data_IF_884289335281
#
_entry.id   IF_884289335281
#
_cell.length_a   1.000
_cell.length_b   1.000
_cell.length_c   1.000
_cell.angle_alpha   90.00
_cell.angle_beta   90.00
_cell.angle_gamma   90.00
#
_symmetry.space_group_name_H-M   'P 1'
#
loop_
_entity.id
_entity.type
_entity.pdbx_description
1 polymer ?
#
# COMPACT_ATOMS: atom_id res chain seq x y z
N UNK A 1 21.95 -16.59 7.13
CA UNK A 1 20.51 -15.77 6.55
C UNK A 1 20.43 -14.20 6.69
N UNK A 2 20.48 -13.87 6.01
CA UNK A 2 19.95 -12.24 6.08
C UNK A 2 18.36 -11.93 6.83
N UNK A 3 18.90 -11.46 7.93
CA UNK A 3 17.05 -11.12 8.86
C UNK A 3 16.51 -9.85 8.22
N UNK A 4 15.68 -9.90 8.01
CA UNK A 4 15.18 -8.18 8.18
C UNK A 4 13.68 -8.23 9.18
N UNK A 5 13.55 -6.94 9.74
CA UNK A 5 12.56 -6.58 10.59
C UNK A 5 11.32 -6.36 9.58
N UNK A 6 11.50 -6.44 8.25
CA UNK A 6 10.73 -5.21 7.35
C UNK A 6 10.19 -6.19 6.30
N UNK A 7 9.40 -6.13 5.87
CA UNK A 7 8.68 -7.31 4.83
C UNK A 7 7.65 -5.97 3.74
N UNK A 8 7.35 -6.22 2.65
CA UNK A 8 6.93 -5.61 1.44
C UNK A 8 6.07 -6.53 0.67
N UNK A 9 4.37 -6.17 1.11
CA UNK A 9 3.66 -6.66 0.85
C UNK A 9 3.47 -6.31 -1.25
N UNK A 10 3.18 -7.14 -1.74
CA UNK A 10 2.98 -6.95 -3.64
C UNK A 10 1.87 -7.76 -3.78
N UNK A 11 0.87 -6.80 -3.94
CA UNK A 11 -0.53 -7.90 -5.05
C UNK A 11 0.00 -8.07 -5.90
N UNK A 12 -0.71 -9.03 -6.60
CA UNK A 12 -0.81 -9.24 -7.86
C UNK A 12 -1.83 -10.33 -8.51
N UNK A 13 -2.03 -9.50 -9.37
CA UNK A 13 -3.38 -10.14 -10.73
C UNK A 13 -2.74 -9.87 -12.12
N UNK A 14 -2.13 -10.97 -13.08
CA UNK A 14 -1.48 -10.05 -14.11
C UNK A 14 -0.19 -9.48 -14.39
N UNK A 15 0.78 -9.71 -13.69
CA UNK A 15 1.73 -9.01 -13.59
C UNK A 15 3.29 -9.98 -14.03
N UNK A 16 3.22 -10.99 -14.65
CA UNK A 16 3.85 -11.55 -15.29
C UNK A 16 5.41 -11.02 -16.05
N UNK A 17 5.06 -9.77 -16.84
CA UNK A 17 5.66 -9.08 -17.16
C UNK A 17 6.93 -8.55 -16.51
N UNK A 18 6.33 -8.16 -15.12
CA UNK A 18 6.87 -7.32 -14.01
C UNK A 18 7.28 -7.80 -12.65
N UNK A 19 6.72 -8.69 -12.30
CA UNK A 19 7.12 -9.42 -11.24
C UNK A 19 8.44 -9.84 -10.52
N UNK A 20 9.33 -10.44 -11.69
CA UNK A 20 10.35 -11.04 -11.42
C UNK A 20 11.39 -9.72 -11.39
N UNK A 21 10.94 -8.49 -12.38
CA UNK A 21 11.77 -7.38 -12.58
C UNK A 21 11.60 -6.22 -10.98
N UNK A 22 10.65 -6.39 -10.20
CA UNK A 22 10.51 -5.73 -8.85
C UNK A 22 10.89 -6.54 -8.20
N UNK A 23 10.90 -8.41 -8.03
CA UNK A 23 11.40 -9.11 -6.82
C UNK A 23 13.01 -8.74 -6.68
N UNK A 24 13.11 -8.88 -8.37
CA UNK A 24 15.31 -8.52 -8.10
C UNK A 24 15.56 -7.21 -7.53
N UNK A 25 14.40 -6.45 -7.97
CA UNK A 25 14.70 -4.86 -7.87
C UNK A 25 14.93 -4.34 -5.80
N UNK A 26 13.56 -5.14 -5.46
CA UNK A 26 13.61 -4.81 -4.05
C UNK A 26 14.95 -5.54 -3.56
N UNK A 27 15.07 -6.79 -3.53
CA UNK A 27 16.33 -7.81 -2.97
C UNK A 27 17.90 -7.29 -3.58
N UNK A 28 17.72 -6.06 -4.60
CA UNK A 28 19.32 -5.50 -4.94
C UNK A 28 19.19 -4.26 -3.87
N UNK A 29 18.19 -4.08 -2.96
CA UNK A 29 18.17 -2.72 -2.12
C UNK A 29 19.67 -2.93 -1.35
N UNK A 30 20.13 -1.92 -0.61
CA UNK A 30 21.47 -1.80 0.28
C UNK A 30 20.93 -2.46 1.74
N UNK A 31 19.71 -1.53 1.82
CA UNK A 31 18.78 -2.35 3.10
C UNK A 31 18.11 -4.04 2.87
N UNK A 32 18.29 -4.84 3.99
CA UNK A 32 17.25 -5.96 3.10
C UNK A 32 15.90 -5.96 3.87
N UNK A 33 14.83 -6.17 2.80
CA UNK A 33 13.48 -6.61 2.73
C UNK A 33 13.25 -7.84 2.21
N UNK A 34 12.25 -8.26 3.00
CA UNK A 34 11.65 -9.81 3.07
C UNK A 34 10.76 -9.15 1.97
N UNK A 35 10.25 -10.14 0.94
CA UNK A 35 8.53 -9.87 0.43
C UNK A 35 7.88 -11.03 0.13
N UNK A 36 6.33 -10.78 0.32
CA UNK A 36 4.96 -11.43 0.53
C UNK A 36 4.47 -10.94 -0.50
N UNK A 37 4.48 -11.74 -1.72
CA UNK A 37 3.55 -11.70 -2.84
C UNK A 37 1.97 -12.49 -2.59
N UNK A 38 0.72 -11.60 -2.99
CA UNK A 38 -0.40 -11.99 -2.64
C UNK A 38 -0.94 -11.88 -3.94
N UNK A 39 -0.73 -13.32 -4.52
CA UNK A 39 -1.59 -14.21 -6.13
C UNK A 39 -2.48 -14.37 -6.04
N UNK A 40 -3.55 -13.60 -6.87
CA UNK A 40 -4.95 -13.55 -7.00
C UNK A 40 -5.40 -14.40 -8.25
N UNK A 41 -4.58 -15.79 -8.50
CA UNK A 41 -5.08 -16.33 -9.24
C UNK A 41 -4.72 -16.18 -10.63
N UNK A 42 -3.47 -15.82 -11.11
CA UNK A 42 -3.30 -14.94 -12.00
C UNK A 42 -3.14 -16.37 -13.39
N UNK A 43 -4.19 -16.08 -14.92
CA UNK A 43 -4.27 -16.91 -15.95
C UNK A 43 -2.87 -16.72 -16.34
N UNK A 44 -1.58 -15.55 -16.65
CA UNK A 44 -0.72 -15.40 -17.23
C UNK A 44 0.58 -16.11 -16.94
N UNK A 45 0.49 -16.84 -15.95
CA UNK A 45 2.01 -17.46 -15.03
C UNK A 45 2.47 -16.98 -14.46
N UNK A 46 2.20 -15.68 -13.49
CA UNK A 46 2.32 -14.81 -12.59
C UNK A 46 3.21 -15.62 -11.17
N UNK A 47 2.23 -16.67 -10.71
CA UNK A 47 2.32 -17.56 -9.76
C UNK A 47 3.68 -18.66 -10.05
N UNK A 48 3.77 -18.98 -11.42
CA UNK A 48 4.93 -19.82 -11.49
C UNK A 48 6.36 -19.26 -11.52
N UNK A 49 6.55 -18.25 -12.02
CA UNK A 49 7.83 -16.89 -11.92
C UNK A 49 7.85 -16.83 -10.58
N UNK A 50 6.93 -16.52 -9.53
CA UNK A 50 7.38 -16.44 -8.02
C UNK A 50 7.53 -17.91 -7.11
N UNK A 51 7.57 -19.18 -8.12
CA UNK A 51 7.40 -20.19 -6.96
C UNK A 51 9.52 -20.60 -7.51
N UNK A 52 9.55 -20.15 -8.73
CA UNK A 52 10.73 -20.25 -9.07
C UNK A 52 12.00 -19.55 -8.51
N UNK A 53 11.16 -17.84 -7.89
CA UNK A 53 12.06 -16.99 -7.82
C UNK A 53 12.69 -17.43 -6.14
N UNK A 54 11.13 -18.20 -5.51
CA UNK A 54 11.32 -18.65 -4.02
C UNK A 54 12.21 -19.59 -3.63
N UNK A 55 13.02 -20.37 -5.41
CA UNK A 55 14.05 -21.50 -5.12
C UNK A 55 15.28 -20.43 -4.93
N UNK A 56 15.31 -19.43 -5.34
CA UNK A 56 16.51 -18.29 -5.22
C UNK A 56 17.15 -17.39 -3.98
N UNK A 57 15.62 -17.43 -3.42
CA UNK A 57 15.36 -16.84 -2.23
C UNK A 57 14.65 -16.91 -1.39
N UNK A 58 15.24 -18.00 -0.79
CA UNK A 58 14.85 -18.94 0.57
C UNK A 58 14.30 -18.23 1.12
N UNK A 59 13.43 -18.08 2.39
CA UNK A 59 13.03 -17.39 3.58
C UNK A 59 13.31 -15.79 3.64
N UNK A 60 13.21 -15.32 2.18
CA UNK A 60 12.87 -13.75 2.15
C UNK A 60 11.90 -13.87 0.92
N UNK A 61 11.46 -14.45 -0.01
CA UNK A 61 10.67 -14.52 -0.68
C UNK A 61 9.30 -15.28 -0.24
N UNK A 62 8.14 -14.75 -0.01
CA UNK A 62 6.83 -15.57 0.79
C UNK A 62 6.02 -15.53 -0.66
N UNK A 63 4.90 -16.30 -0.85
CA UNK A 63 3.64 -15.58 -1.34
C UNK A 63 2.91 -16.68 -0.78
N UNK A 64 1.77 -15.99 -0.78
CA UNK A 64 0.00 -16.85 -0.80
C UNK A 64 -0.67 -16.58 -2.37
N UNK A 65 -1.30 -17.38 -2.07
CA UNK A 65 -1.79 -17.91 -3.47
C UNK A 65 -3.48 -17.53 -2.97
N UNK A 66 -4.53 -16.95 -3.87
CA UNK A 66 -5.76 -16.98 -3.35
C UNK A 66 -6.53 -17.25 -4.64
N UNK A 67 -7.79 -17.66 -4.30
CA UNK A 67 -9.02 -18.48 -5.78
C UNK A 67 -8.99 -17.60 -6.69
N UNK A 68 -8.86 -16.15 -6.98
CA UNK A 68 -9.24 -15.03 -7.66
C UNK A 68 -9.18 -13.68 -7.16
N UNK A 69 -9.43 -12.84 -8.30
CA UNK A 69 -9.33 -11.54 -7.84
C UNK A 69 -10.90 -10.67 -7.04
N UNK A 70 -9.86 -10.83 -5.37
CA UNK A 70 -11.21 -10.30 -4.50
C UNK A 70 -11.15 -9.10 -4.36
N UNK A 71 -10.57 -7.95 -4.67
CA UNK A 71 -9.96 -6.70 -4.30
C UNK A 71 -8.62 -6.11 -3.68
N UNK A 72 -8.45 -4.87 -4.11
CA UNK A 72 -6.78 -4.64 -3.60
C UNK A 72 -6.47 -5.17 -2.23
N UNK A 73 -7.64 -3.88 -1.66
CA UNK A 73 -7.48 -3.80 0.23
C UNK A 73 -7.74 -5.58 0.79
N UNK A 74 -8.51 -6.55 0.21
CA UNK A 74 -8.59 -7.92 0.88
C UNK A 74 -7.13 -8.60 0.82
N UNK A 75 -5.99 -8.56 -0.24
CA UNK A 75 -4.91 -8.47 -0.78
C UNK A 75 -4.13 -8.02 0.51
N UNK A 76 -4.11 -6.65 0.64
CA UNK A 76 -2.93 -6.42 2.26
C UNK A 76 -3.67 -6.46 3.54
N UNK A 77 -5.05 -6.95 3.35
CA UNK A 77 -5.33 -7.31 4.88
C UNK A 77 -4.79 -8.87 5.12
N UNK A 78 -4.85 -9.66 3.87
CA UNK A 78 -4.25 -10.48 4.02
C UNK A 78 -3.08 -10.62 4.30
N UNK A 79 -2.15 -9.78 3.56
CA UNK A 79 -0.66 -9.96 4.03
C UNK A 79 -0.74 -9.42 5.06
N UNK A 80 -1.28 -8.34 5.57
CA UNK A 80 -0.82 -8.10 7.36
C UNK A 80 -1.11 -8.57 8.30
N UNK A 81 -2.31 -9.83 7.83
CA UNK A 81 -2.28 -10.68 9.18
C UNK A 81 -1.51 -11.77 9.02
N UNK A 82 -0.70 -12.05 7.99
CA UNK A 82 0.26 -13.07 7.53
C UNK A 82 1.41 -12.68 8.75
N UNK A 83 2.14 -11.29 7.86
CA UNK A 83 2.81 -10.49 8.15
C UNK A 83 3.00 -9.95 10.19
N UNK A 84 1.47 -9.97 11.13
CA UNK A 84 1.32 -10.04 12.20
C UNK A 84 1.69 -11.39 12.74
N UNK A 85 1.62 -12.44 11.90
CA UNK A 85 1.95 -13.71 12.41
C UNK A 85 3.29 -13.63 12.57
N UNK A 86 4.01 -13.74 11.60
CA UNK A 86 5.36 -13.81 11.29
C UNK A 86 6.63 -12.75 12.11
N UNK A 87 5.92 -11.74 12.76
CA UNK A 87 7.02 -10.83 14.03
C UNK A 87 7.26 -9.84 13.22
N UNK A 88 7.16 -9.81 11.57
CA UNK A 88 7.64 -8.45 10.97
C UNK A 88 7.09 -6.80 12.05
N UNK A 89 8.39 -6.02 12.18
CA UNK A 89 7.79 -5.36 12.11
C UNK A 89 7.57 -3.62 11.42
N UNK A 90 8.08 -3.59 10.23
CA UNK A 90 7.80 -2.46 9.58
C UNK A 90 7.11 -3.54 7.99
N UNK A 91 6.00 -3.46 7.76
CA UNK A 91 4.93 -3.45 6.96
C UNK A 91 4.21 -2.70 5.83
N UNK A 92 5.39 -3.38 4.64
CA UNK A 92 4.93 -2.56 3.13
C UNK A 92 3.99 -2.29 2.66
N UNK A 93 3.36 -1.59 1.71
CA UNK A 93 2.30 -1.67 0.58
C UNK A 93 3.45 -1.32 -0.62
N UNK A 94 3.65 -2.01 -1.72
CA UNK A 94 3.88 -1.88 -2.90
C UNK A 94 2.99 -2.37 -3.88
N UNK A 95 3.06 -1.13 -4.95
CA UNK A 95 2.06 -2.42 -6.55
C UNK A 95 3.63 -2.62 -6.91
N UNK A 96 3.22 -3.74 -8.07
CA UNK A 96 4.22 -4.90 -8.79
C UNK A 96 4.62 -3.69 -9.91
N UNK A 97 4.05 -3.11 -10.69
CA UNK A 97 3.97 -2.40 -11.75
C UNK A 97 5.20 -1.08 -11.54
N UNK A 98 6.32 -0.98 -11.31
CA UNK A 98 6.89 0.35 -11.36
C UNK A 98 6.43 1.36 -11.39
N UNK A 99 5.09 1.43 -10.76
CA UNK A 99 4.72 2.90 -10.42
C UNK A 99 5.05 3.56 -8.75
N UNK A 100 5.43 2.35 -7.72
CA UNK A 100 6.19 3.13 -7.05
C UNK A 100 7.95 2.36 -7.10
N UNK A 101 8.95 3.36 -6.70
CA UNK A 101 10.34 2.97 -7.12
C UNK A 101 10.45 2.61 -5.64
N UNK A 102 11.13 0.89 -6.33
CA UNK A 102 11.65 0.47 -4.76
C UNK A 102 12.69 1.24 -4.19
N UNK A 103 13.72 1.93 -5.01
CA UNK A 103 14.38 3.06 -3.86
C UNK A 103 14.06 3.57 -3.01
N UNK A 104 12.71 3.49 -3.24
CA UNK A 104 12.01 4.70 -1.75
C UNK A 104 12.03 3.66 -0.60
N UNK A 105 11.61 2.59 -0.94
CA UNK A 105 11.31 1.63 0.18
C UNK A 105 12.59 2.39 1.38
N UNK A 106 13.62 2.88 1.53
CA UNK A 106 14.32 2.78 2.48
C UNK A 106 14.17 4.38 3.23
N UNK A 107 13.93 4.80 2.19
CA UNK A 107 12.95 6.21 3.25
C UNK A 107 11.99 6.24 3.54
N UNK A 108 10.61 5.74 3.20
CA UNK A 108 9.70 4.95 4.07
C UNK A 108 9.79 4.37 5.79
N UNK A 109 11.01 3.60 5.38
CA UNK A 109 11.27 2.84 6.50
C UNK A 109 11.93 3.84 7.57
N UNK A 110 13.13 4.58 7.34
CA UNK A 110 13.71 5.77 7.86
C UNK A 110 12.70 6.76 8.44
N UNK A 111 11.16 6.92 8.01
CA UNK A 111 10.54 7.98 8.32
C UNK A 111 9.78 7.30 9.34
N UNK A 112 9.65 6.02 9.48
CA UNK A 112 9.05 5.21 10.53
C UNK A 112 9.97 5.18 11.54
N UNK A 113 11.18 4.67 11.62
CA UNK A 113 12.05 3.90 12.21
C UNK A 113 12.98 4.74 12.99
N UNK A 114 12.86 6.02 12.27
CA UNK A 114 14.48 7.12 12.90
C UNK A 114 13.81 8.38 13.11
N UNK A 115 12.33 8.84 12.37
CA UNK A 115 11.49 10.36 12.19
C UNK A 115 10.66 9.93 13.40
N UNK A 116 10.37 9.01 14.07
CA UNK A 116 9.08 9.09 15.17
C UNK A 116 7.86 8.66 14.02
N UNK A 117 7.62 8.55 13.00
CA UNK A 117 6.27 7.97 12.23
C UNK A 117 5.79 7.09 12.57
N UNK A 118 4.83 6.53 12.95
CA UNK A 118 3.99 5.50 12.96
C UNK A 118 3.82 4.96 11.50
N UNK A 119 3.17 5.65 10.49
CA UNK A 119 2.82 5.64 9.32
C UNK A 119 3.86 6.41 8.37
N UNK A 120 4.26 5.92 6.85
CA UNK A 120 5.37 6.80 6.12
C UNK A 120 4.21 5.99 5.05
N UNK A 121 4.57 7.22 4.65
CA UNK A 121 3.08 7.38 2.61
C UNK A 121 4.24 7.76 1.84
N UNK A 122 4.62 7.63 1.17
CA UNK A 122 5.15 7.94 -0.43
C UNK A 122 3.88 8.75 -1.23
N UNK A 123 4.40 9.87 -0.77
CA UNK A 123 3.63 11.65 -1.37
C UNK A 123 3.60 12.06 -2.78
N UNK A 124 3.07 11.47 -3.39
CA UNK A 124 3.03 12.30 -4.86
C UNK A 124 2.54 14.15 -4.75
N UNK A 125 1.91 15.04 -3.48
CA UNK A 125 1.61 15.82 -3.47
C UNK A 125 1.89 16.73 -2.22
N UNK A 126 2.91 16.32 -1.34
CA UNK A 126 3.75 16.84 0.02
C UNK A 126 4.21 17.78 -0.80
N UNK A 127 5.07 17.58 -1.54
CA UNK A 127 5.93 18.81 -2.10
C UNK A 127 6.16 19.17 -3.64
N UNK A 128 4.61 19.48 -3.91
CA UNK A 128 4.17 19.59 -5.17
C UNK A 128 3.63 18.59 -5.76
N UNK A 129 3.21 18.31 -7.24
CA UNK A 129 2.96 17.39 -7.96
C UNK A 129 3.39 16.42 -8.74
N UNK A 130 4.52 15.39 -8.23
CA UNK A 130 5.51 14.59 -8.52
C UNK A 130 5.31 13.33 -9.39
N UNK A 131 4.33 13.25 -10.27
CA UNK A 131 3.91 12.47 -11.35
C UNK A 131 4.86 12.55 -12.46
N UNK A 132 4.74 11.36 -13.48
CA UNK A 132 5.73 11.44 -14.93
C UNK A 132 4.58 10.41 -15.49
N UNK A 133 4.57 11.15 -16.76
CA UNK A 133 3.89 10.32 -17.53
C UNK A 133 2.36 10.28 -17.79
N UNK A 134 1.66 11.34 -16.82
CA UNK A 134 0.24 11.11 -16.79
C UNK A 134 -0.95 12.17 -17.40
N UNK A 135 -2.15 11.96 -18.11
CA UNK A 135 -2.79 12.44 -18.48
C UNK A 135 -3.04 13.62 -17.55
N UNK A 136 -3.33 15.27 -18.04
CA UNK A 136 -3.11 15.94 -17.00
C UNK A 136 -4.93 16.03 -16.41
N UNK A 137 -6.08 15.54 -17.37
CA UNK A 137 -7.00 15.26 -16.67
C UNK A 137 -6.89 14.06 -15.06
N UNK A 138 -5.96 12.96 -15.67
CA UNK A 138 -5.77 12.14 -14.12
C UNK A 138 -5.26 12.95 -13.55
N UNK A 139 -4.10 13.62 -12.99
CA UNK A 139 -3.73 14.39 -12.21
C UNK A 139 -4.13 15.19 -11.42
N UNK A 140 -5.28 16.29 -12.27
CA UNK A 140 -6.09 17.33 -11.20
C UNK A 140 -7.08 16.09 -10.63
N UNK A 141 -7.90 15.14 -11.38
CA UNK A 141 -8.88 14.26 -10.73
C UNK A 141 -8.01 13.56 -9.41
N UNK A 142 -7.00 12.85 -9.03
CA UNK A 142 -6.25 12.64 -8.01
C UNK A 142 -6.11 13.44 -7.14
N UNK A 143 -5.86 14.83 -7.69
CA UNK A 143 -5.51 15.97 -6.48
C UNK A 143 -6.67 16.30 -6.28
N UNK A 144 -7.64 16.84 -6.89
CA UNK A 144 -8.88 17.09 -6.00
C UNK A 144 -9.31 16.28 -5.62
N UNK A 145 -9.29 14.61 -5.88
CA UNK A 145 -9.74 13.63 -5.17
C UNK A 145 -9.04 14.09 -3.82
N UNK A 146 -8.03 13.94 -3.45
CA UNK A 146 -7.20 13.80 -2.57
C UNK A 146 -7.73 15.44 -1.09
N UNK A 147 -7.60 16.56 -2.11
CA UNK A 147 -8.29 17.85 -1.40
C UNK A 147 -9.65 17.47 -0.87
N UNK A 148 -10.91 16.85 -1.55
CA UNK A 148 -12.27 16.47 -0.88
C UNK A 148 -11.70 15.35 0.39
N UNK A 149 -11.30 14.42 0.09
CA UNK A 149 -10.62 13.89 1.33
C UNK A 149 -10.58 14.47 2.79
N UNK A 150 -9.57 15.37 2.28
CA UNK A 150 -8.99 15.94 3.40
C UNK A 150 -9.99 17.18 4.26
N UNK A 151 -10.67 17.84 3.15
CA UNK A 151 -12.39 18.61 3.52
C UNK A 151 -13.01 17.88 4.37
N UNK A 152 -13.40 16.70 3.86
CA UNK A 152 -14.48 15.82 4.54
C UNK A 152 -14.06 15.19 6.20
N UNK A 153 -12.63 14.58 5.99
CA UNK A 153 -12.30 13.57 6.57
C UNK A 153 -11.71 14.81 8.07
N UNK A 154 -10.56 15.47 7.28
CA UNK A 154 -9.84 16.26 8.65
C UNK A 154 -8.66 15.84 8.77
N UNK A 155 -8.10 14.44 7.72
CA UNK A 155 -7.17 14.14 7.66
C UNK A 155 -5.86 14.88 7.07
N UNK A 156 -4.98 15.34 7.77
CA UNK A 156 -3.55 16.17 7.91
C UNK A 156 -2.71 15.25 6.85
N UNK A 157 -3.31 14.40 5.41
CA UNK A 157 -2.34 14.02 4.50
C UNK A 157 -2.76 14.74 3.25
N UNK A 158 -1.30 14.99 2.69
CA UNK A 158 -1.88 15.37 1.27
C UNK A 158 -2.15 14.41 0.04
N UNK A 159 -1.66 13.31 0.27
CA UNK A 159 -2.05 11.84 -0.75
C UNK A 159 -2.31 10.97 -0.05
N UNK A 160 -4.16 11.15 0.02
CA UNK A 160 -4.74 10.29 0.66
C UNK A 160 -4.97 8.94 -0.44
N UNK A 161 -5.10 8.95 -1.42
CA UNK A 161 -5.18 7.55 -2.01
C UNK A 161 -3.67 6.71 -2.30
N UNK A 162 -2.39 7.15 -1.95
CA UNK A 162 -1.20 6.81 -1.95
C UNK A 162 -1.34 5.02 -1.41
N UNK A 163 -1.22 4.62 -2.43
CA UNK A 163 -0.77 3.26 -2.00
C UNK A 163 0.72 2.48 -1.59
N UNK A 164 1.50 3.31 -1.55
CA UNK A 164 2.82 3.49 -1.43
C UNK A 164 2.69 3.87 0.10
N UNK A 165 2.77 2.87 0.82
CA UNK A 165 2.77 3.23 2.59
C UNK A 165 3.92 1.80 3.55
N UNK A 166 4.70 2.54 4.37
CA UNK A 166 5.07 1.50 5.68
C UNK A 166 4.03 1.93 6.71
N UNK A 167 3.81 0.73 7.41
CA UNK A 167 2.79 0.86 8.69
C UNK A 167 3.96 0.08 9.67
N UNK A 168 4.29 0.62 10.95
CA UNK A 168 4.54 0.23 12.29
C UNK A 168 3.32 -1.33 12.64
N UNK A 169 4.03 -2.21 13.07
CA UNK A 169 3.29 -3.26 13.61
C UNK A 169 2.48 -2.99 14.14
N UNK A 170 2.43 -1.56 15.25
CA UNK A 170 1.59 -1.34 16.59
C UNK A 170 0.34 -1.05 15.65
N UNK A 171 0.52 0.18 14.71
CA UNK A 171 -0.63 0.02 13.64
C UNK A 171 -1.50 -0.92 13.03
N UNK A 172 -0.92 -1.91 12.93
CA UNK A 172 -2.07 -2.83 12.29
C UNK A 172 -2.66 -3.98 13.36
N UNK A 173 -1.59 -3.78 14.15
CA UNK A 173 -2.32 -4.50 15.33
C UNK A 173 -3.93 -3.66 16.60
N UNK A 174 -3.49 -2.21 16.07
CA UNK A 174 -4.82 -1.40 16.63
C UNK A 174 -5.83 -1.82 16.41
N UNK A 175 -5.82 -1.20 14.75
CA UNK A 175 -6.71 -1.25 13.41
C UNK A 175 -7.41 -2.69 13.68
N UNK A 176 -8.47 -2.51 13.03
CA UNK A 176 -9.80 -3.64 13.01
C UNK A 176 -9.08 -4.06 12.06
N UNK A 177 -9.00 -4.88 11.66
CA UNK A 177 -8.35 -5.19 10.07
C UNK A 177 -9.46 -6.27 9.19
N UNK A 178 -9.92 -6.69 10.19
CA UNK A 178 -11.90 -7.24 9.54
C UNK A 178 -12.48 -6.40 9.69
N UNK A 179 -13.03 -5.29 9.80
CA UNK A 179 -13.86 -4.32 10.24
C UNK A 179 -13.35 -2.90 9.02
N UNK A 180 -12.25 -3.12 8.43
CA UNK A 180 -12.14 -2.25 7.17
C UNK A 180 -13.21 -2.75 5.71
N UNK A 181 -13.97 -1.60 5.32
CA UNK A 181 -14.82 -1.80 4.41
C UNK A 181 -14.37 -1.79 2.80
N UNK A 182 -13.80 -0.77 3.11
CA UNK A 182 -13.19 -0.79 1.28
C UNK A 182 -12.40 -1.80 0.75
N UNK A 183 -12.78 -1.96 -0.78
CA UNK A 183 -11.99 -3.53 -1.04
C UNK A 183 -11.43 -2.69 -2.52
N UNK A 184 -11.30 -1.50 -2.85
CA UNK A 184 -10.88 -0.92 -3.64
C UNK A 184 -9.77 0.73 -3.00
N UNK A 185 -9.74 1.45 -4.21
CA UNK A 185 -9.06 2.46 -3.68
C UNK A 185 -9.20 3.07 -2.40
N UNK A 186 -10.56 3.15 -2.70
CA UNK A 186 -11.21 4.01 -0.73
C UNK A 186 -10.33 3.38 0.22
N UNK A 187 -9.81 2.05 -0.04
CA UNK A 187 -9.30 1.03 1.69
C UNK A 187 -8.06 1.59 2.02
N UNK A 188 -7.21 2.92 0.71
CA UNK A 188 -6.08 3.36 0.84
C UNK A 188 -6.45 4.30 1.73
N UNK A 189 -7.85 5.32 1.70
CA UNK A 189 -8.35 6.50 2.69
C UNK A 189 -8.65 6.16 3.82
N UNK A 190 -9.25 4.81 4.00
CA UNK A 190 -9.60 3.98 5.08
C UNK A 190 -9.21 3.93 5.68
N UNK A 191 -7.84 3.30 5.67
CA UNK A 191 -6.51 2.93 6.40
C UNK A 191 -5.77 3.63 6.90
N UNK A 192 -5.34 5.01 6.02
CA UNK A 192 -4.88 6.34 6.78
C UNK A 192 -5.79 7.07 7.23
N UNK A 193 -7.27 7.21 8.14
CA UNK A 193 -8.31 7.54 8.33
C UNK A 193 -8.38 6.68 9.59
N UNK A 194 -8.51 5.88 9.61
CA UNK A 194 -8.28 5.15 10.78
C UNK A 194 -7.14 4.63 11.68
N UNK A 195 -6.06 4.78 11.02
CA UNK A 195 -4.41 5.04 11.83
C UNK A 195 -4.54 6.52 12.36
N UNK A 196 -5.19 7.96 11.44
CA UNK A 196 -5.17 9.05 12.29
C UNK A 196 -6.39 8.82 13.90
N UNK A 197 -7.75 8.34 13.45
CA UNK A 197 -8.40 8.23 14.68
C UNK A 197 -7.85 7.20 15.71
N UNK A 198 -6.96 6.80 15.50
CA UNK A 198 -6.19 5.93 16.68
C UNK A 198 -5.28 6.86 17.21
N UNK A 199 -4.78 7.95 16.85
CA UNK A 199 -3.95 9.24 17.14
C UNK A 199 -1.98 8.41 17.15
N UNK A 200 -2.24 7.44 16.06
CA UNK A 200 -1.19 7.69 15.29
C UNK A 200 -0.62 8.67 13.96
N UNK A 201 0.37 8.65 14.03
CA UNK A 201 1.41 9.76 13.34
C UNK A 201 1.99 9.35 12.19
N UNK A 202 1.01 10.49 11.24
CA UNK A 202 1.41 10.31 9.86
C UNK A 202 2.66 10.77 9.58
N UNK A 203 3.70 10.40 8.58
CA UNK A 203 4.72 11.55 8.43
C UNK A 203 4.28 11.34 6.63
N UNK A 204 4.72 12.13 5.50
CA UNK A 204 4.48 11.71 4.20
C UNK A 204 6.45 11.99 3.63
N UNK A 205 6.54 11.30 3.15
CA UNK A 205 8.24 11.30 1.67
C UNK A 205 7.36 11.25 0.57
N UNK A 206 8.20 12.57 -0.20
CA UNK A 206 7.95 13.13 -1.15
C UNK A 206 8.83 11.82 -2.25
N UNK A 207 7.70 11.36 -3.39
CA UNK A 207 7.53 10.44 -3.88
C UNK A 207 7.65 10.67 -5.67
N UNK A 208 8.47 10.52 -6.59
CA UNK A 208 8.27 10.55 -8.06
C UNK A 208 7.28 9.18 -8.44
N UNK A 209 6.07 9.36 -8.92
CA UNK A 209 4.90 8.19 -9.51
C UNK A 209 5.10 8.56 -10.70
N UNK A 210 6.00 7.18 -11.22
CA UNK A 210 5.89 6.58 -12.83
C UNK A 210 5.03 5.99 -13.28
N UNK A 211 3.83 6.68 -13.99
CA UNK A 211 2.93 5.36 -15.13
C UNK A 211 3.64 4.18 -15.68
N UNK A 212 3.03 3.38 -15.22
CA UNK A 212 3.29 2.02 -15.75
C UNK A 212 3.81 2.45 -17.26
N UNK A 213 4.74 1.34 -17.35
CA UNK A 213 5.30 0.93 -18.47
C UNK A 213 4.81 -0.26 -19.61
N UNK A 214 4.37 -1.17 -18.65
CA UNK A 214 4.14 -2.36 -19.26
C UNK A 214 2.79 -2.95 -18.77
N UNK A 215 2.18 -3.68 -19.08
CA UNK A 215 0.53 -3.91 -18.94
C UNK A 215 -0.43 -3.51 -18.60
N UNK A 216 -1.83 -3.41 -18.37
CA UNK A 216 -3.22 -2.94 -18.44
C UNK A 216 -3.49 -1.93 -17.18
N UNK A 217 -4.22 -0.67 -17.61
CA UNK A 217 -4.65 -0.23 -15.96
C UNK A 217 -5.81 -1.03 -15.90
N UNK A 218 -6.00 -1.48 -15.46
CA UNK A 218 -7.53 -2.49 -13.86
C UNK A 218 -8.14 -1.34 -13.66
N UNK A 219 -8.24 0.37 -13.75
CA UNK A 219 -9.12 1.36 -12.80
C UNK A 219 -10.38 1.29 -13.91
N UNK A 220 -11.48 0.80 -13.21
CA UNK A 220 -12.81 0.78 -13.77
C UNK A 220 -13.40 2.32 -12.92
N UNK A 221 -14.33 3.05 -13.88
CA UNK A 221 -15.00 4.71 -13.61
C UNK A 221 -15.83 4.47 -12.61
N UNK A 222 -16.53 3.03 -12.23
CA UNK A 222 -17.07 2.94 -11.68
C UNK A 222 -16.92 3.47 -9.63
N UNK A 223 -15.65 2.95 -9.75
CA UNK A 223 -14.82 2.78 -8.30
C UNK A 223 -14.91 4.66 -7.91
N UNK A 224 -15.51 5.90 -8.61
CA UNK A 224 -15.14 6.79 -8.72
C UNK A 224 -16.27 7.73 -7.20
N UNK A 225 -17.32 7.07 -8.07
CA UNK A 225 -18.87 7.24 -7.24
C UNK A 225 -18.81 6.87 -6.37
N UNK A 226 -18.61 5.53 -5.58
CA UNK A 226 -18.49 4.68 -4.59
C UNK A 226 -17.58 5.49 -3.30
N UNK A 227 -16.50 5.98 -3.86
CA UNK A 227 -15.46 6.54 -2.89
C UNK A 227 -16.16 7.92 -2.69
N UNK A 228 -16.84 9.00 -3.51
CA UNK A 228 -17.22 9.95 -2.84
C UNK A 228 -18.07 10.27 -1.71
N UNK A 229 -19.25 8.56 -1.99
CA UNK A 229 -19.95 8.82 -1.06
C UNK A 229 -19.30 7.80 0.43
N UNK A 230 -18.46 6.85 -0.19
CA UNK A 230 -17.86 6.47 0.97
C UNK A 230 -17.05 7.37 2.06
N UNK A 231 -16.43 8.21 1.25
CA UNK A 231 -15.98 9.28 2.42
C UNK A 231 -16.77 9.76 3.39
N UNK A 232 -18.14 10.65 2.65
CA UNK A 232 -19.06 11.04 3.84
C UNK A 232 -19.25 9.94 4.78
N UNK A 233 -19.57 8.92 4.26
CA UNK A 233 -19.98 7.51 4.95
C UNK A 233 -18.73 7.16 6.49
N UNK A 234 -17.62 6.92 5.85
CA UNK A 234 -16.53 7.07 6.87
C UNK A 234 -16.69 8.13 7.66
N UNK A 235 -16.62 9.31 7.29
CA UNK A 235 -16.56 10.50 8.12
C UNK A 235 -17.99 10.18 9.10
N UNK A 236 -18.78 9.85 8.59
CA UNK A 236 -20.28 10.20 9.69
C UNK A 236 -20.34 8.51 10.69
N UNK A 237 -19.92 7.93 9.92
CA UNK A 237 -19.53 6.78 10.82
C UNK A 237 -18.28 6.75 12.38
N UNK A 238 -17.46 7.58 11.78
CA UNK A 238 -16.65 8.26 12.96
C UNK A 238 -17.33 8.79 14.08
N UNK A 239 -18.16 9.07 13.71
CA UNK A 239 -18.91 9.68 14.94
C UNK A 239 -19.22 9.12 15.91
N UNK A 240 -19.42 7.76 15.63
CA UNK A 240 -20.60 6.78 16.76
C UNK A 240 -19.25 5.81 16.73
N UNK A 241 -18.23 5.44 16.07
CA UNK A 241 -17.23 4.47 16.66
C UNK A 241 -15.97 5.07 17.39
N UNK A 242 -15.92 4.35 18.29
CA UNK A 242 -14.97 4.21 19.35
C UNK A 242 -14.06 3.52 18.57
N UNK A 243 -12.36 4.63 18.32
CA UNK A 243 -11.16 4.20 18.00
C UNK A 243 -10.13 3.16 18.79
N UNK A 244 -9.76 2.85 18.98
CA UNK A 244 -8.96 2.14 20.38
C UNK A 244 -8.17 3.19 20.01
N UNK A 245 -7.28 3.42 20.71
CA UNK A 245 -6.48 4.22 20.86
C UNK A 245 -5.06 3.73 21.03
N UNK A 246 -3.66 4.43 20.12
CA UNK A 246 -2.36 4.23 20.64
C UNK A 246 -1.82 4.28 22.04
N UNK A 247 -1.20 3.22 22.33
CA UNK A 247 -0.71 2.86 23.78
C UNK A 247 0.80 3.55 23.24
#
# INVERSE_FOLDING_TARGET
MQTSDSIVIIPTYNERENIENIIRAVFGLPQVFHILVIEDGSPDGTAAIVRKLQQEFPEQLFMIERKGKLGLGTAYINGFKWALEHAYEYIFEMDADFSHNPNDLPRLYQACSKQGGDVSIGSRYVSGVNVVNWPMGRVLMSYFASKYVRFITGIPVHDTTAGFVCYRRQVLETIDLDHIRFKGYAFQIEMKFTAYKCGFKIIEVPVIFINRELGTSKMNSSIFGEAIFGVIKLKVNSWFHKFPQKK
#
